data_IF_545241962148
#
_entry.id   IF_545241962148
#
_cell.length_a   1.000
_cell.length_b   1.000
_cell.length_c   1.000
_cell.angle_alpha   90.00
_cell.angle_beta   90.00
_cell.angle_gamma   90.00
#
_symmetry.space_group_name_H-M   'P 1'
#
loop_
_entity.id
_entity.type
_entity.pdbx_description
1 polymer ?
#
# COMPACT_ATOMS: atom_id res chain seq x y z
N UNK A 1 9.59 -3.96 -9.90
CA UNK A 1 9.68 -4.55 -11.29
C UNK A 1 9.27 -3.78 -12.41
N UNK A 2 9.67 -3.95 -13.40
CA UNK A 2 9.93 -3.60 -15.31
C UNK A 2 9.01 -4.36 -16.01
N UNK A 3 7.38 -3.35 -16.43
CA UNK A 3 6.29 -4.76 -16.42
C UNK A 3 6.94 -4.03 -18.32
N UNK A 4 6.39 -5.01 -19.24
CA UNK A 4 6.18 -4.82 -20.65
C UNK A 4 5.04 -4.55 -21.03
N UNK A 5 5.14 -3.87 -21.60
CA UNK A 5 3.83 -2.93 -22.39
C UNK A 5 3.12 -4.06 -23.22
N UNK A 6 2.13 -4.58 -23.31
CA UNK A 6 1.19 -5.32 -23.88
C UNK A 6 0.64 -5.46 -25.29
N UNK A 7 0.11 -3.93 -25.35
CA UNK A 7 -0.66 -3.30 -26.37
C UNK A 7 -0.70 -1.98 -26.89
N UNK A 8 -0.74 -1.63 -27.59
CA UNK A 8 -0.84 -0.47 -28.25
C UNK A 8 0.19 0.08 -29.00
N UNK A 9 0.52 1.42 -28.68
CA UNK A 9 1.98 1.96 -30.18
C UNK A 9 2.82 1.56 -29.51
N UNK A 10 3.04 1.23 -28.10
CA UNK A 10 4.67 0.81 -27.15
C UNK A 10 4.37 -0.78 -27.25
N UNK A 11 3.81 -1.59 -27.63
CA UNK A 11 3.53 -2.87 -27.48
C UNK A 11 5.47 -3.56 -27.44
N UNK A 12 5.23 -4.06 -26.56
CA UNK A 12 7.09 -5.08 -26.11
C UNK A 12 7.71 -4.11 -25.74
N UNK A 13 8.16 -2.93 -25.83
CA UNK A 13 8.70 -2.00 -25.23
C UNK A 13 8.82 -2.28 -23.68
N UNK A 14 9.75 -1.64 -22.65
CA UNK A 14 9.31 -1.60 -21.16
C UNK A 14 8.71 -0.40 -20.43
N UNK A 15 8.39 -0.48 -19.73
CA UNK A 15 7.41 0.75 -19.15
C UNK A 15 8.80 1.69 -18.72
N UNK A 16 10.20 1.42 -18.24
CA UNK A 16 11.21 2.26 -18.38
C UNK A 16 11.69 3.36 -19.31
N UNK A 17 11.68 2.02 -20.37
CA UNK A 17 12.02 2.39 -21.62
C UNK A 17 11.00 3.72 -22.03
N UNK A 18 9.52 3.81 -22.61
CA UNK A 18 8.57 4.24 -22.67
C UNK A 18 8.66 5.61 -21.35
N UNK A 19 8.99 5.88 -20.24
CA UNK A 19 9.05 6.68 -19.79
C UNK A 19 10.10 7.58 -20.06
N UNK A 20 11.64 7.28 -20.05
CA UNK A 20 12.55 7.57 -20.93
C UNK A 20 12.43 8.19 -21.84
N UNK A 21 11.55 7.82 -23.09
CA UNK A 21 11.87 7.92 -24.18
C UNK A 21 10.66 8.72 -24.99
N UNK A 22 9.78 8.59 -24.30
CA UNK A 22 8.24 9.34 -24.05
C UNK A 22 7.71 9.85 -23.18
N UNK A 23 8.09 11.03 -22.53
CA UNK A 23 8.16 11.81 -21.31
C UNK A 23 6.44 11.97 -21.64
N UNK A 24 6.28 12.84 -23.23
CA UNK A 24 4.93 12.81 -23.38
C UNK A 24 3.75 12.43 -23.21
N UNK A 25 3.75 10.96 -23.37
CA UNK A 25 3.04 10.03 -22.85
C UNK A 25 2.43 10.44 -20.92
N UNK A 26 3.43 11.36 -20.40
CA UNK A 26 2.79 11.14 -19.01
C UNK A 26 2.95 12.55 -18.78
N UNK A 27 2.62 13.18 -19.62
CA UNK A 27 2.53 14.66 -19.06
C UNK A 27 3.71 15.49 -19.17
N UNK A 28 4.81 15.24 -19.51
CA UNK A 28 6.40 15.48 -19.10
C UNK A 28 6.47 15.40 -17.72
N UNK A 29 6.11 14.77 -16.79
CA UNK A 29 6.25 14.55 -15.46
C UNK A 29 7.57 14.60 -15.03
N UNK A 30 8.26 15.15 -14.41
CA UNK A 30 10.33 15.77 -13.91
C UNK A 30 10.46 14.58 -12.68
N UNK A 31 10.55 13.20 -13.12
CA UNK A 31 11.07 12.40 -12.45
C UNK A 31 11.83 11.05 -12.95
N UNK A 32 13.02 10.62 -12.10
CA UNK A 32 13.95 9.61 -12.84
C UNK A 32 13.48 8.70 -13.19
N UNK A 33 12.01 7.94 -12.57
CA UNK A 33 11.33 6.70 -12.97
C UNK A 33 10.16 7.24 -12.38
N UNK A 34 9.47 6.26 -13.26
CA UNK A 34 7.92 6.31 -13.06
C UNK A 34 7.77 5.72 -11.46
N UNK A 35 6.66 7.14 -10.97
CA UNK A 35 7.18 7.57 -9.71
C UNK A 35 5.93 6.37 -8.64
N UNK A 36 5.18 5.49 -9.56
CA UNK A 36 3.54 4.62 -8.98
C UNK A 36 4.39 3.39 -9.35
N UNK A 37 3.92 2.35 -8.36
CA UNK A 37 3.97 0.96 -8.64
C UNK A 37 2.67 0.85 -7.97
N UNK A 38 2.04 -0.04 -9.64
CA UNK A 38 0.66 -0.72 -9.44
C UNK A 38 0.72 -2.21 -8.93
N UNK A 39 0.01 -3.41 -8.24
CA UNK A 39 0.19 -4.66 -8.62
C UNK A 39 -1.42 -5.21 -7.90
N UNK A 40 -1.50 -6.02 -8.62
CA UNK A 40 -2.71 -7.03 -7.52
C UNK A 40 -2.15 -7.73 -7.01
N UNK A 41 -2.48 -8.14 -6.12
CA UNK A 41 -2.37 -9.23 -4.94
C UNK A 41 -3.17 -10.05 -4.61
N UNK A 42 -3.16 -11.61 -4.93
CA UNK A 42 -3.57 -12.66 -4.49
C UNK A 42 -3.36 -12.99 -3.57
N UNK A 43 -3.55 -12.93 -2.58
CA UNK A 43 -2.82 -13.32 -1.00
C UNK A 43 -3.50 -14.89 -0.58
N UNK A 44 -2.66 -16.00 -0.79
CA UNK A 44 -2.88 -16.87 -0.59
C UNK A 44 -2.65 -17.15 1.66
N UNK A 45 -1.96 -16.53 1.77
CA UNK A 45 -1.40 -16.93 3.05
C UNK A 45 -1.48 -15.23 3.60
N UNK A 46 -1.33 -15.39 5.07
CA UNK A 46 -0.99 -13.56 5.50
C UNK A 46 0.18 -13.34 5.84
N UNK A 47 0.28 -12.09 4.94
CA UNK A 47 1.60 -11.46 4.41
C UNK A 47 2.02 -10.95 6.05
N UNK A 48 3.56 -11.07 5.74
CA UNK A 48 4.31 -10.09 7.32
C UNK A 48 3.25 -8.98 7.57
N UNK A 49 3.42 -8.60 8.70
CA UNK A 49 3.51 -6.98 9.40
C UNK A 49 4.17 -6.41 9.33
N UNK A 50 4.06 -5.23 8.86
CA UNK A 50 4.89 -4.39 8.23
C UNK A 50 4.54 -3.19 8.69
N UNK A 51 5.27 -1.55 8.37
CA UNK A 51 5.18 -0.18 8.36
C UNK A 51 5.92 0.08 7.36
N UNK A 52 6.15 1.26 6.72
CA UNK A 52 6.70 1.92 5.76
C UNK A 52 7.26 3.68 6.01
N UNK A 53 8.20 3.69 5.86
CA UNK A 53 8.79 5.51 6.22
C UNK A 53 7.85 5.88 5.22
N UNK A 54 8.23 7.37 5.52
CA UNK A 54 8.24 8.36 4.74
C UNK A 54 9.45 8.84 3.84
N UNK A 55 9.08 9.98 2.48
CA UNK A 55 10.52 10.42 2.10
C UNK A 55 11.53 11.13 2.85
N UNK A 56 10.91 11.49 3.75
CA UNK A 56 12.51 12.31 5.04
C UNK A 56 12.99 11.21 5.41
N UNK A 57 12.45 10.32 5.77
CA UNK A 57 13.34 9.38 6.66
C UNK A 57 14.13 8.53 5.99
N UNK A 58 13.45 7.94 4.77
CA UNK A 58 14.13 7.23 3.73
C UNK A 58 14.85 7.50 2.98
N UNK A 59 15.10 9.23 2.77
CA UNK A 59 16.08 10.10 1.80
C UNK A 59 17.15 9.49 2.97
N UNK A 60 17.05 9.81 4.51
CA UNK A 60 18.36 9.69 5.21
C UNK A 60 18.67 8.26 5.43
N UNK A 61 17.59 7.33 5.57
CA UNK A 61 18.62 5.56 6.06
C UNK A 61 18.26 5.07 4.95
N UNK A 62 17.81 5.16 3.89
CA UNK A 62 17.67 4.47 2.98
C UNK A 62 18.22 4.72 1.32
N UNK A 63 19.63 5.42 1.55
CA UNK A 63 20.07 5.97 0.39
C UNK A 63 19.89 6.86 -0.65
N UNK A 64 18.50 7.50 -0.65
CA UNK A 64 18.04 8.53 -1.24
C UNK A 64 16.71 7.76 -1.90
N UNK A 65 16.17 6.81 -0.97
CA UNK A 65 15.15 5.96 -1.68
C UNK A 65 13.51 6.70 -1.44
N UNK A 66 12.46 6.41 -2.47
CA UNK A 66 11.27 7.38 -1.54
C UNK A 66 11.06 6.38 -0.91
N UNK A 67 9.83 7.07 0.13
CA UNK A 67 9.08 6.72 1.34
C UNK A 67 8.17 5.53 0.70
N UNK A 68 7.02 5.17 1.15
CA UNK A 68 6.19 4.38 0.59
C UNK A 68 4.74 4.69 0.95
N UNK A 69 3.69 5.58 0.50
CA UNK A 69 2.32 5.89 1.18
C UNK A 69 1.98 5.16 -0.65
N UNK A 70 0.98 4.41 0.24
CA UNK A 70 0.04 3.11 -0.24
C UNK A 70 -1.33 3.38 -0.52
N UNK A 71 -2.07 2.67 -0.83
CA UNK A 71 -3.40 2.76 -1.09
C UNK A 71 -4.11 1.33 -1.20
N UNK A 72 -4.72 1.03 -0.30
CA UNK A 72 -5.81 -0.91 -1.66
C UNK A 72 -7.12 -0.95 -1.56
N UNK A 73 -7.63 -1.02 -2.60
CA UNK A 73 -8.92 -1.76 -3.36
C UNK A 73 -8.94 -3.23 -3.05
N UNK A 74 -10.01 -3.39 -1.99
CA UNK A 74 -10.65 -5.17 -2.21
C UNK A 74 -11.49 -5.22 -2.85
N UNK A 75 -10.75 -5.87 -4.30
CA UNK A 75 -11.60 -6.74 -5.43
C UNK A 75 -12.30 -7.69 -4.93
N UNK A 76 -12.08 -8.70 -3.89
CA UNK A 76 -12.45 -9.70 -3.29
C UNK A 76 -12.26 -10.38 -1.97
N UNK A 77 -13.00 -10.66 -1.18
CA UNK A 77 -12.79 -11.01 0.32
C UNK A 77 -13.82 -12.04 0.29
N UNK A 78 -13.27 -13.19 1.25
CA UNK A 78 -14.44 -13.68 1.76
C UNK A 78 -15.09 -13.38 3.09
N UNK A 79 -16.44 -14.10 3.40
CA UNK A 79 -17.11 -13.71 4.41
C UNK A 79 -16.14 -13.64 5.96
N UNK A 80 -16.43 -12.27 6.22
CA UNK A 80 -15.66 -11.96 7.70
C UNK A 80 -14.03 -12.44 7.38
N UNK A 81 -13.80 -11.04 6.23
CA UNK A 81 -12.72 -10.93 6.36
C UNK A 81 -11.78 -10.00 7.10
N UNK A 82 -10.35 -9.80 7.68
CA UNK A 82 -10.32 -9.13 8.31
C UNK A 82 -8.55 -8.35 7.59
N UNK A 83 -8.05 -7.30 7.86
CA UNK A 83 -6.66 -6.68 7.74
C UNK A 83 -6.48 -6.10 8.97
N UNK A 84 -4.96 -5.98 9.09
CA UNK A 84 -4.30 -5.56 10.07
C UNK A 84 -3.51 -3.69 9.56
N UNK A 85 -4.60 -3.33 10.30
CA UNK A 85 -4.74 -1.54 10.34
C UNK A 85 -4.50 -0.97 11.69
N UNK A 86 -2.87 -0.01 11.77
CA UNK A 86 -2.57 0.59 12.78
C UNK A 86 -2.35 -0.81 14.09
N UNK A 87 -2.65 -0.42 15.45
CA UNK A 87 -2.07 -1.00 16.49
C UNK A 87 -2.33 -0.34 17.79
N UNK A 88 -2.60 -1.26 19.20
CA UNK A 88 -2.87 -0.58 20.09
C UNK A 88 -2.58 0.28 21.14
N UNK A 89 -1.02 0.38 20.69
CA UNK A 89 -0.16 1.25 21.75
C UNK A 89 -0.85 2.36 21.71
N UNK A 90 -0.63 3.14 22.92
CA UNK A 90 -0.74 4.31 23.74
C UNK A 90 0.86 5.31 23.86
N UNK A 91 1.81 5.19 23.76
CA UNK A 91 2.82 5.18 23.93
C UNK A 91 4.51 4.77 23.46
N UNK A 92 5.21 5.49 22.71
CA UNK A 92 6.24 4.81 22.10
C UNK A 92 6.99 4.08 22.39
N UNK A 93 6.91 3.97 24.03
CA UNK A 93 7.75 3.03 25.22
C UNK A 93 6.64 2.02 25.08
N UNK A 94 5.27 1.92 25.24
CA UNK A 94 4.51 0.94 24.67
C UNK A 94 4.47 0.34 23.70
N UNK A 95 4.57 0.44 22.74
CA UNK A 95 4.79 0.20 21.37
C UNK A 95 6.27 -0.46 21.35
N UNK A 96 7.07 0.08 21.84
CA UNK A 96 8.42 -0.72 22.45
C UNK A 96 8.60 -2.17 22.73
N UNK A 97 7.94 -1.95 24.33
CA UNK A 97 7.91 -3.15 24.50
C UNK A 97 7.10 -3.68 24.46
N UNK A 98 5.52 -4.38 23.51
CA UNK A 98 5.22 -4.54 23.21
C UNK A 98 6.07 -5.79 21.79
N UNK A 99 6.30 -4.87 21.11
CA UNK A 99 7.10 -5.44 19.96
C UNK A 99 8.04 -6.35 20.50
N UNK A 100 9.18 -5.55 21.36
CA UNK A 100 10.24 -6.66 21.88
C UNK A 100 9.73 -7.73 22.86
N UNK A 101 8.98 -7.90 23.35
CA UNK A 101 8.34 -9.24 24.47
C UNK A 101 7.05 -9.59 23.51
N UNK A 102 6.94 -9.78 21.90
CA UNK A 102 6.44 -10.22 21.20
C UNK A 102 4.95 -9.94 21.38
N UNK A 103 4.18 -8.87 22.04
CA UNK A 103 2.90 -9.51 22.90
C UNK A 103 2.08 -9.01 21.31
N UNK A 104 2.23 -9.98 20.41
CA UNK A 104 1.13 -9.27 19.07
C UNK A 104 0.06 -9.05 19.22
N UNK A 105 -0.97 -10.40 19.86
CA UNK A 105 -2.21 -10.06 20.32
C UNK A 105 -2.54 -8.92 20.76
N UNK A 106 -1.78 -8.42 21.54
CA UNK A 106 -2.68 -6.86 21.91
C UNK A 106 -1.83 -5.89 21.11
N UNK A 107 -0.71 -6.21 20.56
CA UNK A 107 -0.17 -4.58 19.74
C UNK A 107 -1.33 -4.76 18.54
N UNK A 108 -1.61 -6.31 17.89
CA UNK A 108 -1.96 -5.72 16.17
C UNK A 108 -3.38 -5.35 16.18
N UNK A 109 -3.81 -4.37 15.86
CA UNK A 109 -5.52 -3.63 15.58
C UNK A 109 -5.98 -4.53 14.06
N UNK A 110 -6.74 -5.41 14.30
CA UNK A 110 -7.30 -6.12 13.42
C UNK A 110 -8.47 -5.47 12.92
N UNK A 111 -8.98 -5.20 11.84
CA UNK A 111 -10.65 -4.25 11.16
C UNK A 111 -11.25 -5.48 10.25
N UNK A 112 -12.64 -5.53 10.09
CA UNK A 112 -13.23 -6.00 9.68
C UNK A 112 -13.19 -5.30 7.67
N UNK A 113 -13.32 -6.13 6.75
CA UNK A 113 -13.45 -5.71 5.46
C UNK A 113 -14.19 -5.95 4.44
N UNK A 114 -14.26 -5.94 3.64
CA UNK A 114 -15.29 -6.53 2.59
C UNK A 114 -14.83 -6.13 0.92
N UNK A 115 -15.28 -6.90 -0.22
CA UNK A 115 -14.95 -6.47 -1.25
C UNK A 115 -15.92 -4.77 -2.01
N UNK A 116 -15.05 -4.04 -2.45
CA UNK A 116 -15.57 -2.55 -2.73
C UNK A 116 -15.26 -1.87 -1.47
N UNK A 117 -14.08 -1.78 -0.09
CA UNK A 117 -13.42 -1.23 0.59
C UNK A 117 -12.40 -0.50 -0.26
N UNK A 118 -12.16 0.63 0.40
CA UNK A 118 -11.06 1.14 0.14
C UNK A 118 -10.24 1.66 1.18
N UNK A 119 -8.75 1.12 1.08
CA UNK A 119 -8.15 1.74 2.32
C UNK A 119 -6.51 2.40 2.11
N UNK A 120 -6.29 3.54 2.43
CA UNK A 120 -5.49 4.43 2.49
C UNK A 120 -4.36 4.32 3.66
N UNK A 121 -3.47 3.59 3.27
CA UNK A 121 -1.95 3.88 3.91
C UNK A 121 -0.84 4.67 4.04
N UNK A 122 -1.17 5.95 4.77
CA UNK A 122 -0.22 6.50 5.50
C UNK A 122 1.52 5.75 5.86
N UNK A 123 2.73 6.32 5.68
CA UNK A 123 3.76 5.92 6.00
C UNK A 123 3.64 6.12 7.92
N UNK A 124 4.24 5.50 8.30
CA UNK A 124 3.72 4.47 10.30
C UNK A 124 2.87 3.96 10.44
N UNK A 125 1.71 3.39 9.31
CA UNK A 125 0.95 2.84 9.74
C UNK A 125 1.12 1.27 9.58
N UNK A 126 1.12 0.39 10.77
CA UNK A 126 1.33 -0.56 10.96
C UNK A 126 0.09 -1.70 9.92
N UNK A 127 0.42 -2.29 9.17
CA UNK A 127 -0.58 -2.80 8.30
C UNK A 127 0.19 -4.14 7.98
N UNK A 128 -0.97 -5.11 7.77
CA UNK A 128 -0.99 -6.48 6.77
C UNK A 128 -1.81 -6.67 6.28
N UNK A 129 -1.34 -7.43 5.17
CA UNK A 129 -2.81 -8.03 4.18
C UNK A 129 -2.89 -9.49 4.76
N UNK A 130 -4.23 -9.88 4.93
CA UNK A 130 -4.49 -11.75 5.47
C UNK A 130 -4.83 -12.38 4.31
N UNK A 131 -4.59 -13.67 4.48
CA UNK A 131 -4.87 -14.96 3.68
C UNK A 131 -6.69 -14.26 2.85
N UNK A 132 -6.89 -15.09 2.00
CA UNK A 132 -7.94 -14.92 1.18
C UNK A 132 -7.78 -13.90 0.36
N UNK A 133 -7.67 -12.14 0.67
CA UNK A 133 -8.04 -11.64 0.37
C UNK A 133 -7.32 -10.97 -1.52
N UNK A 134 -8.55 -10.71 -2.33
CA UNK A 134 -7.31 -9.87 -3.55
C UNK A 134 -7.70 -8.26 -3.34
N UNK A 135 -6.21 -7.77 -3.73
CA UNK A 135 -6.43 -6.28 -3.55
C UNK A 135 -5.74 -5.88 -4.49
N UNK A 136 -6.36 -4.34 -4.75
CA UNK A 136 -5.29 -3.79 -6.10
C UNK A 136 -4.74 -2.76 -4.70
N UNK A 137 -3.54 -2.38 -5.12
CA UNK A 137 -2.42 -2.03 -4.53
C UNK A 137 -2.27 -0.61 -5.58
N UNK A 138 -1.94 0.63 -4.76
CA UNK A 138 -1.09 1.32 -5.76
C UNK A 138 -0.31 2.10 -4.70
N UNK A 139 1.16 2.53 -4.88
CA UNK A 139 1.83 2.86 -3.97
C UNK A 139 2.87 3.80 -4.79
N UNK A 140 3.73 4.44 -3.68
CA UNK A 140 5.12 5.16 -4.29
C UNK A 140 5.81 3.72 -5.09
N UNK A 141 6.73 4.64 -6.22
CA UNK A 141 7.46 3.52 -6.27
C UNK A 141 8.97 3.06 -5.28
N UNK A 142 8.18 2.77 -4.45
CA UNK A 142 9.57 1.85 -3.57
C UNK A 142 9.33 0.61 -2.76
N UNK A 143 10.52 0.23 -2.87
CA UNK A 143 10.50 -1.58 -2.29
C UNK A 143 11.16 -1.45 -0.96
N UNK A 144 10.75 -0.25 -0.31
CA UNK A 144 11.18 -0.76 1.24
C UNK A 144 9.97 -1.06 1.53
N UNK A 145 10.19 -1.98 2.73
CA UNK A 145 9.61 -2.93 3.89
C UNK A 145 10.36 -2.80 5.11
N UNK A 146 9.79 -2.54 6.19
CA UNK A 146 10.27 -2.45 7.44
C UNK A 146 9.42 -3.73 7.97
N UNK A 147 9.67 -5.11 7.99
CA UNK A 147 8.47 -6.19 8.64
C UNK A 147 8.71 -5.84 10.37
N UNK A 148 7.87 -5.96 11.11
CA UNK A 148 8.12 -6.04 12.19
C UNK A 148 7.91 -7.58 12.85
N UNK A 149 6.57 -8.35 12.23
CA UNK A 149 6.58 -9.79 13.27
C UNK A 149 6.32 -10.47 11.23
N UNK A 150 7.05 -11.81 11.39
CA UNK A 150 6.71 -11.94 10.62
C UNK A 150 5.75 -13.79 10.45
N UNK A 151 5.53 -13.73 11.82
CA UNK A 151 4.56 -14.96 12.36
C UNK A 151 5.74 -16.25 12.41
N UNK A 152 6.84 -15.86 13.05
CA UNK A 152 8.25 -17.17 13.14
C UNK A 152 7.91 -17.94 11.57
N UNK A 153 7.50 -17.83 10.67
CA UNK A 153 7.61 -18.65 9.52
C UNK A 153 8.60 -18.53 8.92
N UNK A 154 9.65 -19.77 8.50
CA UNK A 154 10.46 -19.94 7.55
C UNK A 154 10.56 -19.72 5.79
N UNK A 155 11.54 -18.84 5.08
CA UNK A 155 11.58 -18.87 3.82
C UNK A 155 12.78 -19.75 3.26
N UNK A 156 12.67 -20.82 2.64
CA UNK A 156 14.34 -21.42 2.03
C UNK A 156 14.73 -22.17 3.53
N UNK A 157 13.93 -21.78 4.50
CA UNK A 157 14.53 -22.81 6.10
C UNK A 157 14.99 -21.74 7.10
N UNK A 158 15.15 -20.25 6.45
CA UNK A 158 15.64 -19.13 7.51
C UNK A 158 14.56 -18.46 7.77
N UNK A 159 14.25 -18.25 8.62
CA UNK A 159 13.43 -16.63 8.84
C UNK A 159 13.86 -15.96 8.54
N UNK A 160 13.11 -14.66 7.73
CA UNK A 160 13.19 -13.50 6.63
C UNK A 160 13.34 -12.37 7.94
N UNK A 161 14.25 -11.51 7.39
CA UNK A 161 15.13 -10.32 8.21
C UNK A 161 13.65 -9.90 9.25
N UNK A 162 13.95 -9.51 10.23
CA UNK A 162 12.87 -8.71 11.19
C UNK A 162 13.53 -7.03 10.95
N UNK A 163 13.02 -5.77 11.19
CA UNK A 163 13.29 -4.46 11.37
C UNK A 163 12.82 -3.79 12.11
N UNK A 164 13.16 -4.19 13.66
CA UNK A 164 12.22 -3.96 15.05
C UNK A 164 12.50 -2.47 14.90
N UNK A 165 14.15 -2.47 15.20
CA UNK A 165 14.45 -1.09 15.62
C UNK A 165 13.76 0.48 14.25
N UNK A 166 14.15 0.36 13.33
CA UNK A 166 13.64 0.67 12.27
C UNK A 166 12.38 1.12 12.24
N UNK A 167 11.40 -0.21 12.08
CA UNK A 167 9.69 -0.15 12.54
C UNK A 167 9.44 0.58 13.58
N UNK A 168 9.71 0.55 15.09
CA UNK A 168 9.69 1.60 16.33
C UNK A 168 9.94 3.06 15.89
N UNK A 169 11.18 3.53 14.84
CA UNK A 169 11.11 4.95 14.69
C UNK A 169 10.28 5.20 14.11
N UNK A 170 9.53 4.80 12.80
CA UNK A 170 8.57 5.33 11.72
C UNK A 170 7.32 4.90 12.50
N UNK A 171 7.08 3.73 13.29
CA UNK A 171 5.60 3.90 13.53
C UNK A 171 5.05 5.20 14.37
N UNK A 172 3.93 5.24 13.78
CA UNK A 172 3.03 6.72 14.29
C UNK A 172 2.40 6.37 15.50
N UNK A 173 2.14 7.11 16.55
CA UNK A 173 1.94 6.62 17.81
C UNK A 173 1.00 7.85 18.51
N UNK A 174 -0.02 7.97 18.77
CA UNK A 174 -1.23 6.42 18.48
C UNK A 174 -1.38 6.41 17.24
N UNK A 175 -1.80 5.06 16.70
CA UNK A 175 -1.95 4.58 15.31
C UNK A 175 -3.25 5.60 15.78
N UNK A 176 -3.58 6.04 14.22
CA UNK A 176 -4.96 7.26 13.29
C UNK A 176 -6.37 6.16 13.33
N UNK A 177 -7.01 6.82 13.72
CA UNK A 177 -8.68 5.90 13.23
C UNK A 177 -8.76 5.23 12.34
N UNK A 178 -9.52 4.30 12.53
CA UNK A 178 -9.77 3.20 11.42
C UNK A 178 -10.66 3.90 10.18
N UNK A 179 -11.63 5.04 10.69
CA UNK A 179 -12.83 5.83 9.78
C UNK A 179 -11.64 6.87 8.99
N UNK A 180 -10.28 6.95 9.22
CA UNK A 180 -9.75 7.77 8.56
C UNK A 180 -9.17 7.55 7.34
N UNK A 181 -8.81 5.91 7.45
CA UNK A 181 -8.15 5.30 6.71
C UNK A 181 -8.95 4.45 5.84
N UNK A 182 -10.30 4.38 6.14
CA UNK A 182 -11.09 2.81 5.28
C UNK A 182 -12.76 3.55 5.25
N UNK A 183 -12.76 3.64 3.47
CA UNK A 183 -14.00 4.07 2.33
C UNK A 183 -14.58 3.05 1.99
N UNK A 184 -16.12 2.58 2.13
CA UNK A 184 -16.75 2.37 0.94
C UNK A 184 -16.70 2.86 -0.09
N UNK A 185 -16.20 2.05 -0.89
CA UNK A 185 -16.29 2.25 -2.68
C UNK A 185 -17.47 1.34 -3.61
N UNK A 186 -18.13 1.02 -2.58
CA UNK A 186 -19.63 0.36 -2.90
C UNK A 186 -20.86 1.37 -2.94
N UNK A 187 -21.65 1.12 -4.13
CA UNK A 187 -22.24 2.37 -4.45
C UNK A 187 -22.29 3.56 -4.70
N UNK A 188 -21.61 3.66 -5.55
CA UNK A 188 -20.84 5.43 -6.11
C UNK A 188 -21.86 5.70 -6.93
N UNK A 189 -22.16 6.73 -7.49
CA UNK A 189 -22.36 6.91 -8.76
C UNK A 189 -21.99 7.18 -10.03
N UNK A 190 -23.26 6.25 -10.96
CA UNK A 190 -22.26 5.45 -12.13
C UNK A 190 -21.77 6.44 -13.07
N UNK A 191 -21.26 5.92 -14.34
CA UNK A 191 -20.74 7.06 -15.21
C UNK A 191 -20.46 7.83 -14.78
N UNK A 192 -19.40 7.98 -13.71
CA UNK A 192 -18.76 9.53 -13.97
C UNK A 192 -17.26 8.96 -12.56
N UNK A 193 -16.53 9.77 -12.53
CA UNK A 193 -15.59 9.88 -11.70
C UNK A 193 -15.91 10.48 -10.00
N UNK A 194 -15.61 8.88 -9.58
CA UNK A 194 -15.88 9.32 -8.15
C UNK A 194 -14.08 9.03 -7.22
N UNK A 195 -14.20 10.45 -6.84
CA UNK A 195 -12.65 10.44 -6.17
C UNK A 195 -12.78 9.48 -5.03
N UNK A 196 -12.08 8.95 -4.37
CA UNK A 196 -11.61 8.25 -3.43
C UNK A 196 -10.86 8.72 -2.52
N UNK A 197 -9.81 8.97 -3.37
CA UNK A 197 -8.58 9.85 -2.22
C UNK A 197 -7.55 10.90 -3.14
N UNK A 198 -7.47 11.42 -2.52
CA UNK A 198 -6.35 12.69 -3.28
C UNK A 198 -5.65 12.90 -2.14
N UNK A 199 -3.88 12.65 -2.44
CA UNK A 199 -2.52 13.44 -1.98
C UNK A 199 -1.77 13.38 -2.32
N UNK A 200 -0.44 14.24 -2.10
CA UNK A 200 1.09 14.94 -2.88
C UNK A 200 1.23 13.90 -4.36
N UNK A 201 1.37 12.35 -3.94
CA UNK A 201 1.55 11.29 -4.90
C UNK A 201 0.89 10.71 -5.67
N UNK A 202 -0.79 10.71 -4.99
CA UNK A 202 -1.59 10.34 -6.61
C UNK A 202 -3.20 10.74 -5.78
N UNK A 203 -3.96 10.40 -6.95
CA UNK A 203 -5.18 10.52 -7.09
C UNK A 203 -5.97 9.55 -7.33
N UNK A 204 -6.95 9.09 -6.59
CA UNK A 204 -7.71 7.64 -6.77
C UNK A 204 -8.82 7.69 -7.22
N UNK A 205 -9.30 7.33 -8.68
CA UNK A 205 -10.80 7.27 -9.11
C UNK A 205 -11.53 6.02 -9.19
N UNK A 206 -12.69 6.24 -8.68
CA UNK A 206 -13.51 4.74 -9.05
C UNK A 206 -14.64 5.46 -10.47
N UNK A 207 -14.64 4.46 -11.13
CA UNK A 207 -15.89 4.59 -11.88
C UNK A 207 -16.66 3.54 -12.52
N UNK A 208 -17.83 3.03 -11.85
CA UNK A 208 -18.82 1.89 -11.74
C UNK A 208 -19.55 2.34 -13.51
N UNK A 209 -19.29 1.79 -14.52
CA UNK A 209 -19.98 2.43 -15.93
C UNK A 209 -20.95 1.51 -16.53
N UNK A 210 -21.90 1.97 -16.77
CA UNK A 210 -22.92 1.51 -17.33
C UNK A 210 -22.95 1.85 -18.31
N UNK A 211 -22.80 0.99 -19.50
CA UNK A 211 -23.52 1.13 -21.26
C UNK A 211 -22.15 2.19 -21.53
N UNK A 212 -21.83 3.53 -21.34
CA UNK A 212 -20.35 4.12 -21.77
C UNK A 212 -20.41 5.18 -20.78
N UNK A 213 -19.04 5.62 -20.88
CA UNK A 213 -18.54 6.94 -20.21
C UNK A 213 -17.64 7.25 -21.06
N UNK A 214 -17.59 8.50 -21.47
CA UNK A 214 -16.52 9.27 -21.71
C UNK A 214 -15.50 10.67 -21.12
N UNK A 215 -14.37 10.81 -20.55
CA UNK A 215 -13.81 11.48 -20.01
C UNK A 215 -12.44 11.92 -20.25
N UNK A 216 -12.18 13.30 -20.44
CA UNK A 216 -10.98 14.04 -20.96
C UNK A 216 -9.75 14.20 -19.96
N UNK A 217 -9.02 13.19 -19.68
CA UNK A 217 -7.29 13.66 -19.13
C UNK A 217 -6.92 14.68 -20.05
N UNK A 218 -6.71 15.75 -19.13
CA UNK A 218 -5.82 17.16 -19.33
C UNK A 218 -4.38 17.16 -18.35
#
# INVERSE_FOLDING_TARGET
GDGTIRNGAFSGMKLSAVWKEHPEVFGNYDCDRFPLLTKIIDARDDLSIQVHPDDDYAKVHENGSFGKTECWYIMDAPEGATLVIGHNAKTKEELSDMIHQGRWKEFIREIPVKKGDFIQIDPGTVHAIKGGLLILETQQNSDITYRVYDYDRLSNGKPRELHVEKSIDVITVPAKSVDDSVKSALNLPENQLNELYSCKYYTIFKADVNGKMEFEQK
#
